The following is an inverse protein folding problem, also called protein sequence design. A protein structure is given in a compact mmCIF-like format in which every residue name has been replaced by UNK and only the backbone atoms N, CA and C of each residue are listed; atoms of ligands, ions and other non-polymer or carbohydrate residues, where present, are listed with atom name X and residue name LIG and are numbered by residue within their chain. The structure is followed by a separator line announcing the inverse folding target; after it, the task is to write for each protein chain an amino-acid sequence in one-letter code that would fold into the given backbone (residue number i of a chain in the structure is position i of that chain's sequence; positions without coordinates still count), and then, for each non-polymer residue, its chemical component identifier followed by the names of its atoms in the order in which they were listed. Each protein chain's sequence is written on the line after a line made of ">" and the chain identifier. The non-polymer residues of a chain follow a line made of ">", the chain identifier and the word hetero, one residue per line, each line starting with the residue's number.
data_IF_197693580773
#
_entry.id   IF_197693580773
#
_cell.length_a   1.000
_cell.length_b   1.000
_cell.length_c   1.000
_cell.angle_alpha   90.00
_cell.angle_beta   90.00
_cell.angle_gamma   90.00
#
_symmetry.space_group_name_H-M   'P 1'
#
loop_
_entity.id
_entity.type
_entity.pdbx_description
1 polymer ?
#
# COMPACT_ATOMS: atom_id res chain seq x y z
N UNK A 1 -2.14 -11.87 9.45
CA UNK A 1 -1.08 -10.82 9.66
C UNK A 1 0.03 -11.62 9.22
N UNK A 2 0.81 -12.11 9.75
CA UNK A 2 1.95 -12.61 9.28
C UNK A 2 2.13 -13.30 7.84
N UNK A 3 1.12 -14.35 7.33
CA UNK A 3 0.57 -14.56 6.54
C UNK A 3 0.49 -13.65 5.16
N UNK A 4 -0.15 -12.39 5.41
CA UNK A 4 -0.70 -11.56 4.62
C UNK A 4 0.75 -10.34 4.55
N UNK A 5 1.58 -10.24 5.39
CA UNK A 5 2.88 -9.36 4.97
C UNK A 5 3.52 -10.42 4.22
N UNK A 6 4.04 -11.38 4.81
CA UNK A 6 4.94 -12.34 3.78
C UNK A 6 4.36 -12.01 1.73
N UNK A 7 2.83 -12.36 1.92
CA UNK A 7 2.21 -12.23 0.81
C UNK A 7 2.64 -11.05 -0.05
N UNK A 8 2.68 -10.01 0.84
CA UNK A 8 3.08 -8.79 0.26
C UNK A 8 4.43 -8.53 -0.20
N UNK A 9 5.14 -8.49 0.61
CA UNK A 9 6.79 -8.95 0.51
C UNK A 9 7.15 -9.52 -0.68
N UNK A 10 6.48 -10.75 -0.52
CA UNK A 10 6.92 -11.43 -1.84
C UNK A 10 6.05 -11.25 -3.09
N UNK A 11 4.90 -11.04 -3.36
CA UNK A 11 4.71 -10.11 -4.32
C UNK A 11 5.22 -8.85 -4.89
N UNK A 12 5.50 -8.16 -3.90
CA UNK A 12 6.30 -7.05 -4.22
C UNK A 12 7.61 -7.41 -4.71
N UNK A 13 8.88 -8.15 -3.99
CA UNK A 13 9.70 -8.46 -4.81
C UNK A 13 9.42 -9.31 -5.89
N UNK A 14 8.49 -9.76 -6.30
CA UNK A 14 8.32 -10.68 -7.79
C UNK A 14 8.34 -9.21 -8.57
N UNK A 15 7.32 -8.45 -8.37
CA UNK A 15 6.86 -6.88 -9.06
C UNK A 15 8.63 -6.07 -9.09
N UNK A 16 8.77 -6.37 -7.96
CA UNK A 16 10.42 -4.96 -8.38
C UNK A 16 11.38 -5.85 -9.21
N UNK A 17 11.71 -7.04 -9.40
CA UNK A 17 12.08 -7.59 -10.12
C UNK A 17 11.70 -7.63 -11.59
N UNK A 18 10.72 -7.31 -12.31
CA UNK A 18 9.85 -7.56 -13.29
C UNK A 18 10.66 -6.24 -13.55
N UNK A 19 10.10 -5.23 -12.68
CA UNK A 19 10.12 -3.76 -13.15
C UNK A 19 11.44 -3.24 -13.95
N UNK A 20 12.25 -4.04 -12.70
CA UNK A 20 13.94 -3.26 -12.90
C UNK A 20 14.24 -4.46 -14.57
N UNK A 21 13.49 -5.17 -14.61
CA UNK A 21 14.07 -5.97 -15.95
C UNK A 21 13.55 -5.02 -17.10
N UNK A 22 12.31 -4.43 -16.80
CA UNK A 22 11.64 -3.44 -18.08
C UNK A 22 12.05 -2.34 -17.87
N UNK A 23 12.36 -1.88 -17.09
CA UNK A 23 13.38 -0.31 -17.35
C UNK A 23 14.83 -0.53 -17.92
N UNK A 24 15.43 -1.59 -17.75
CA UNK A 24 16.91 -1.99 -18.29
C UNK A 24 16.18 -2.43 -19.89
N UNK A 25 15.42 -3.23 -20.57
CA UNK A 25 14.89 -3.37 -21.93
C UNK A 25 14.63 -1.91 -22.59
N UNK A 26 13.84 -0.83 -21.41
CA UNK A 26 13.58 0.83 -21.78
C UNK A 26 15.28 1.13 -22.51
N UNK A 27 15.87 0.92 -21.30
CA UNK A 27 17.17 1.96 -21.55
C UNK A 27 17.88 1.55 -22.45
N UNK A 28 17.83 -0.10 -22.91
CA UNK A 28 18.18 -0.80 -24.06
C UNK A 28 18.04 -0.39 -25.24
N UNK A 29 16.43 -0.59 -25.10
CA UNK A 29 16.14 0.11 -26.71
C UNK A 29 16.39 1.94 -26.89
N UNK A 30 16.10 2.68 -25.96
CA UNK A 30 15.92 3.89 -26.18
C UNK A 30 18.03 4.54 -26.66
N UNK A 31 18.48 3.56 -25.72
CA UNK A 31 20.32 3.70 -25.97
C UNK A 31 20.66 2.76 -27.79
N UNK A 32 19.69 2.36 -28.18
CA UNK A 32 20.01 1.46 -29.51
C UNK A 32 21.33 0.56 -29.22
N UNK A 33 21.07 -0.40 -27.91
CA UNK A 33 22.29 -0.99 -27.48
C UNK A 33 22.32 -2.07 -28.54
N UNK A 34 23.20 -2.84 -29.32
CA UNK A 34 23.51 -3.57 -30.02
C UNK A 34 23.92 -4.97 -30.09
N UNK A 35 23.33 -6.44 -30.56
CA UNK A 35 24.21 -7.46 -30.21
C UNK A 35 23.35 -7.96 -28.63
N UNK A 36 22.12 -7.60 -28.16
CA UNK A 36 21.84 -8.04 -27.04
C UNK A 36 19.85 -7.97 -27.30
N UNK A 37 19.99 -9.75 -27.08
CA UNK A 37 18.77 -10.82 -27.64
C UNK A 37 17.51 -9.69 -26.24
N UNK A 38 16.40 -9.47 -26.05
CA UNK A 38 15.86 -9.09 -24.65
C UNK A 38 15.31 -10.22 -24.52
N UNK A 39 15.10 -11.54 -24.90
CA UNK A 39 14.88 -12.91 -24.51
C UNK A 39 16.20 -13.45 -23.80
N UNK A 40 17.25 -13.56 -24.16
CA UNK A 40 18.47 -13.34 -23.17
C UNK A 40 18.16 -12.31 -21.81
N UNK A 41 17.80 -11.15 -21.92
CA UNK A 41 17.80 -10.46 -20.84
C UNK A 41 16.91 -11.01 -20.00
N UNK A 42 15.71 -11.72 -20.47
CA UNK A 42 14.34 -12.28 -19.72
C UNK A 42 14.65 -13.62 -19.03
N UNK A 43 15.50 -14.16 -20.07
CA UNK A 43 16.14 -15.58 -19.82
C UNK A 43 17.31 -15.28 -18.45
N UNK A 44 17.88 -14.78 -18.19
CA UNK A 44 18.95 -14.38 -16.87
C UNK A 44 18.57 -13.14 -15.89
N UNK A 45 17.32 -12.90 -16.17
CA UNK A 45 16.61 -12.31 -14.74
C UNK A 45 16.59 -12.56 -13.66
N UNK A 46 16.68 -13.38 -13.19
CA UNK A 46 16.96 -14.15 -11.91
C UNK A 46 18.43 -13.53 -11.09
N UNK A 47 19.35 -13.86 -12.01
CA UNK A 47 20.73 -13.69 -12.13
C UNK A 47 21.22 -12.47 -12.09
N UNK A 48 20.61 -11.11 -12.77
CA UNK A 48 20.52 -9.99 -12.98
C UNK A 48 19.90 -9.49 -11.75
N UNK A 49 18.59 -10.12 -11.39
CA UNK A 49 18.20 -8.73 -10.32
C UNK A 49 18.68 -9.33 -8.57
N UNK A 50 19.35 -10.62 -8.41
CA UNK A 50 20.72 -11.42 -7.48
C UNK A 50 21.77 -10.32 -7.69
N UNK A 51 22.37 -10.09 -8.40
CA UNK A 51 23.31 -9.36 -9.20
C UNK A 51 23.40 -8.06 -8.62
N UNK A 52 22.32 -7.21 -8.73
CA UNK A 52 21.70 -5.87 -8.40
C UNK A 52 21.59 -5.91 -7.16
N UNK A 53 20.00 -6.59 -6.37
CA UNK A 53 20.13 -6.70 -5.06
C UNK A 53 21.57 -6.33 -3.86
N UNK A 54 22.66 -7.42 -4.76
CA UNK A 54 23.62 -7.27 -3.89
C UNK A 54 24.57 -6.19 -3.95
N UNK A 55 24.57 -5.31 -4.54
CA UNK A 55 24.66 -4.09 -4.56
C UNK A 55 24.85 -3.04 -3.86
N UNK A 56 26.02 -2.11 -3.27
CA UNK A 56 25.50 -1.28 -2.36
C UNK A 56 24.67 0.30 -3.25
N UNK A 57 24.35 0.83 -2.42
CA UNK A 57 23.23 2.17 -2.99
C UNK A 57 23.94 3.27 -3.65
N UNK A 58 25.41 3.46 -3.07
CA UNK A 58 26.29 4.40 -3.37
C UNK A 58 26.43 5.04 -4.73
N UNK A 59 26.77 3.55 -5.58
CA UNK A 59 27.12 3.62 -7.07
C UNK A 59 26.13 2.50 -7.76
N UNK A 60 24.34 2.31 -7.99
CA UNK A 60 23.81 1.28 -8.33
C UNK A 60 24.14 1.16 -9.65
N UNK A 61 23.87 2.50 -10.93
CA UNK A 61 23.56 2.73 -11.87
C UNK A 61 25.00 1.88 -12.16
N UNK A 62 26.01 2.74 -12.16
CA UNK A 62 27.34 2.04 -13.09
C UNK A 62 27.18 0.81 -12.57
N UNK A 63 27.34 -0.07 -11.19
CA UNK A 63 27.69 -1.04 -11.03
C UNK A 63 26.23 -1.92 -11.69
N UNK A 64 25.50 -1.60 -11.62
CA UNK A 64 24.35 -2.77 -12.53
C UNK A 64 25.02 -2.46 -13.57
N UNK A 65 24.94 -1.88 -14.63
CA UNK A 65 25.55 -1.40 -15.90
C UNK A 65 26.84 -2.67 -16.21
N UNK A 66 28.23 -2.16 -15.21
CA UNK A 66 29.05 -2.87 -15.49
C UNK A 66 28.65 -4.48 -14.82
N UNK A 67 27.82 -4.81 -14.39
CA UNK A 67 27.27 -5.90 -13.83
C UNK A 67 26.48 -6.82 -15.55
N UNK A 68 25.87 -6.00 -16.03
CA UNK A 68 25.24 -6.45 -17.46
C UNK A 68 26.22 -6.41 -18.48
N UNK A 69 27.28 -5.74 -18.51
CA UNK A 69 28.77 -6.36 -19.15
C UNK A 69 28.91 -7.32 -19.05
N UNK A 70 29.44 -7.75 -17.57
CA UNK A 70 29.64 -9.05 -17.46
C UNK A 70 28.90 -10.30 -17.71
N UNK A 71 27.82 -10.39 -18.01
CA UNK A 71 26.93 -11.46 -17.94
C UNK A 71 26.91 -11.50 -19.34
N UNK A 72 26.60 -10.69 -19.89
CA UNK A 72 26.59 -10.67 -21.74
C UNK A 72 27.66 -10.33 -22.63
N UNK A 73 28.87 -10.60 -21.60
CA UNK A 73 30.45 -10.45 -22.46
C UNK A 73 30.45 -9.61 -23.33
N UNK A 74 29.89 -8.24 -23.15
CA UNK A 74 29.88 -7.06 -24.15
C UNK A 74 30.36 -5.89 -23.02
N UNK A 75 30.67 -4.57 -23.84
CA UNK A 75 31.10 -3.57 -23.26
C UNK A 75 30.06 -2.29 -23.54
N UNK A 76 28.84 -2.82 -24.79
CA UNK A 76 27.60 -1.92 -25.12
C UNK A 76 26.82 -0.92 -23.98
N UNK A 77 26.95 -1.62 -22.44
CA UNK A 77 25.81 -0.89 -21.84
C UNK A 77 26.74 0.00 -21.15
N UNK A 78 28.52 -0.07 -21.33
CA UNK A 78 29.02 1.60 -20.66
C UNK A 78 28.48 2.91 -21.27
N UNK A 79 27.99 2.55 -22.56
CA UNK A 79 27.03 3.83 -23.28
C UNK A 79 26.02 4.07 -22.35
N UNK A 80 25.39 3.14 -21.61
CA UNK A 80 24.15 3.76 -21.35
C UNK A 80 24.08 3.85 -19.65
N UNK A 81 25.36 3.66 -19.11
CA UNK A 81 25.97 4.32 -17.87
C UNK A 81 26.31 5.22 -17.63
N UNK A 82 26.78 5.71 -18.99
CA UNK A 82 27.04 7.29 -19.31
C UNK A 82 25.68 8.10 -19.51
N UNK A 83 24.68 7.74 -19.67
CA UNK A 83 23.74 8.43 -20.33
C UNK A 83 23.09 9.53 -19.38
N UNK A 84 22.27 10.63 -19.48
CA UNK A 84 22.19 11.16 -18.13
C UNK A 84 20.33 10.81 -18.41
N UNK A 85 20.33 10.73 -17.27
CA UNK A 85 18.56 10.14 -16.36
C UNK A 85 17.79 8.61 -17.32
N UNK A 86 18.50 7.69 -17.36
CA UNK A 86 18.42 6.47 -17.59
C UNK A 86 16.85 6.24 -16.75
N UNK A 87 16.40 4.93 -17.19
CA UNK A 87 14.73 4.95 -17.15
C UNK A 87 15.30 3.77 -15.84
N UNK A 88 16.30 3.00 -15.63
CA UNK A 88 16.52 2.22 -14.25
C UNK A 88 16.43 3.56 -13.04
N UNK A 89 17.30 4.85 -13.30
CA UNK A 89 17.86 5.69 -12.16
C UNK A 89 16.69 6.33 -12.15
N UNK A 90 15.36 6.49 -12.80
CA UNK A 90 14.65 7.61 -12.50
C UNK A 90 13.62 6.52 -11.89
N UNK A 91 13.28 5.26 -12.05
CA UNK A 91 12.88 4.22 -11.06
C UNK A 91 13.84 3.80 -9.99
N UNK A 92 14.84 4.21 -9.63
CA UNK A 92 15.31 3.91 -8.48
C UNK A 92 15.54 5.39 -7.44
N UNK A 93 15.00 6.50 -8.00
CA UNK A 93 14.58 7.56 -7.30
C UNK A 93 13.56 7.76 -7.14
N UNK A 94 12.34 7.02 -7.74
CA UNK A 94 11.02 7.11 -7.31
C UNK A 94 11.06 6.35 -6.05
N UNK A 95 11.53 4.58 -6.17
CA UNK A 95 11.30 4.00 -4.76
C UNK A 95 12.49 4.77 -4.11
N UNK A 96 13.24 5.12 -3.74
CA UNK A 96 13.88 6.04 -2.87
C UNK A 96 13.05 7.05 -2.23
N UNK A 97 12.37 8.12 -3.10
CA UNK A 97 11.35 8.99 -2.56
C UNK A 97 10.48 8.42 -1.77
N UNK A 98 10.00 7.04 -2.12
CA UNK A 98 8.57 6.34 -1.84
C UNK A 98 9.23 5.87 -0.45
N UNK A 99 10.09 5.21 -0.08
CA UNK A 99 11.01 4.33 1.41
C UNK A 99 11.75 5.64 1.93
N UNK A 100 12.02 7.14 1.46
CA UNK A 100 12.25 7.95 2.70
C UNK A 100 10.94 8.60 3.04
N UNK A 101 9.93 8.58 2.90
CA UNK A 101 8.50 8.62 3.20
C UNK A 101 8.43 8.56 4.80
N UNK A 102 7.83 9.14 5.84
CA UNK A 102 7.58 8.54 6.72
C UNK A 102 6.24 7.55 6.56
N UNK A 103 5.88 6.49 7.45
CA UNK A 103 4.45 5.56 6.97
C UNK A 103 3.31 6.83 7.33
N UNK A 104 2.32 5.94 6.94
CA UNK A 104 0.98 7.26 6.90
C UNK A 104 0.38 6.69 7.99
N UNK A 105 -0.43 7.09 8.80
CA UNK A 105 -1.00 7.15 9.81
C UNK A 105 -2.66 8.16 9.64
N UNK A 106 -3.77 7.22 9.55
CA UNK A 106 -4.85 7.95 9.55
C UNK A 106 -5.52 7.59 10.94
N UNK A 107 -6.31 8.70 11.63
CA UNK A 107 -6.78 8.66 12.78
C UNK A 107 -8.52 8.90 12.14
N UNK A 108 -9.16 8.20 13.03
CA UNK A 108 -10.91 8.74 12.78
C UNK A 108 -10.78 8.41 14.25
N UNK A 109 -11.70 9.26 14.68
CA UNK A 109 -12.48 9.20 15.84
C UNK A 109 -14.14 8.95 15.21
N UNK A 110 -14.86 8.52 16.06
CA UNK A 110 -16.21 8.24 16.11
C UNK A 110 -16.89 8.37 17.29
N UNK A 111 -17.78 8.61 16.94
CA UNK A 111 -19.29 9.55 17.99
C UNK A 111 -19.60 7.89 18.51
N UNK A 112 -20.54 8.20 19.84
CA UNK A 112 -21.52 7.08 20.11
C UNK A 112 -20.58 5.49 20.43
N UNK A 113 -20.83 4.36 20.31
CA UNK A 113 -20.27 2.99 20.76
C UNK A 113 -20.30 2.34 19.29
N UNK A 114 -18.51 2.28 19.47
CA UNK A 114 -17.68 1.21 18.25
C UNK A 114 -18.73 0.21 17.99
N UNK A 115 -18.72 -0.43 16.90
CA UNK A 115 -19.71 -1.64 16.79
C UNK A 115 -19.05 -2.51 16.20
N UNK A 116 -18.08 -2.36 14.84
CA UNK A 116 -17.48 -2.68 14.10
C UNK A 116 -15.88 -2.18 13.13
N UNK A 117 -14.92 -2.61 13.02
CA UNK A 117 -13.72 -2.09 12.15
C UNK A 117 -12.96 -3.00 11.67
N UNK A 118 -12.26 -2.69 10.87
CA UNK A 118 -10.91 -3.44 10.19
C UNK A 118 -9.44 -2.44 10.90
N UNK A 119 -9.65 -2.16 11.63
CA UNK A 119 -8.66 -0.98 12.26
C UNK A 119 -7.96 -1.87 13.28
N UNK A 120 -6.35 -2.36 13.33
CA UNK A 120 -5.88 -2.95 13.79
C UNK A 120 -5.82 -2.12 15.61
N UNK A 121 -5.88 -0.94 15.24
CA UNK A 121 -5.24 -0.10 16.62
C UNK A 121 -6.87 0.80 17.20
N UNK A 122 -7.26 0.20 18.40
CA UNK A 122 -8.49 1.09 18.81
C UNK A 122 -8.22 1.67 20.20
N UNK A 123 -8.62 2.96 20.75
CA UNK A 123 -8.66 3.03 22.17
C UNK A 123 -9.93 3.95 22.16
N UNK A 124 -10.52 3.19 22.79
CA UNK A 124 -11.98 3.35 23.14
C UNK A 124 -12.45 3.77 21.61
N UNK A 125 -13.11 5.38 21.53
CA UNK A 125 -13.94 5.50 20.31
C UNK A 125 -12.29 5.84 19.29
N UNK A 126 -11.70 6.14 19.20
CA UNK A 126 -10.34 6.26 18.44
C UNK A 126 -10.22 4.81 17.57
N UNK A 127 -9.88 5.10 16.53
CA UNK A 127 -9.69 4.30 15.40
C UNK A 127 -8.08 4.72 15.08
N UNK A 128 -7.55 4.24 14.97
CA UNK A 128 -5.90 4.45 14.28
C UNK A 128 -5.70 3.03 12.85
N UNK A 129 -5.25 3.44 11.67
CA UNK A 129 -4.66 2.19 10.66
C UNK A 129 -3.13 3.19 10.25
N UNK A 130 -2.16 2.03 10.23
CA UNK A 130 -0.91 2.36 10.35
C UNK A 130 -0.31 2.07 8.80
N UNK A 131 0.35 2.72 7.80
CA UNK A 131 1.01 2.18 6.38
C UNK A 131 2.18 2.15 6.28
N UNK A 132 2.85 1.28 5.89
CA UNK A 132 4.46 1.41 5.49
C UNK A 132 4.27 1.89 4.20
N UNK A 133 5.08 3.16 3.89
CA UNK A 133 5.30 3.78 2.43
C UNK A 133 5.02 2.74 1.52
N UNK A 134 5.45 2.09 1.59
CA UNK A 134 5.10 0.83 0.38
C UNK A 134 3.96 0.20 0.31
N UNK A 135 3.39 -0.04 0.79
CA UNK A 135 1.81 -0.36 1.46
C UNK A 135 1.18 0.62 1.09
N UNK A 136 1.18 1.65 1.70
CA UNK A 136 0.41 3.29 1.14
C UNK A 136 0.26 3.15 -0.14
N UNK A 137 1.89 3.45 -0.93
CA UNK A 137 1.76 3.60 -2.65
C UNK A 137 1.09 2.56 -3.07
N UNK A 138 1.50 1.25 -3.07
CA UNK A 138 1.04 0.39 -4.02
C UNK A 138 0.07 -0.58 -3.83
N UNK A 139 -1.00 -0.24 -2.31
CA UNK A 139 -2.14 -1.53 -2.01
C UNK A 139 -2.90 -0.22 -1.93
N UNK A 140 -4.49 -0.95 -2.42
CA UNK A 140 -5.57 -0.34 -2.18
C UNK A 140 -5.98 -0.82 -1.12
N UNK A 141 -5.95 0.16 0.31
CA UNK A 141 -6.65 -0.65 1.08
C UNK A 141 -8.36 0.74 1.68
N UNK A 142 -8.96 -0.52 2.10
CA UNK A 142 -10.74 0.00 2.24
C UNK A 142 -10.23 -0.45 4.26
N UNK A 143 -10.66 0.88 4.11
CA UNK A 143 -11.29 1.81 5.32
C UNK A 143 -12.61 1.25 5.86
N UNK A 144 -12.83 0.40 7.12
CA UNK A 144 -14.32 0.26 7.38
C UNK A 144 -14.26 0.61 9.00
N UNK A 145 -15.31 1.32 9.40
CA UNK A 145 -16.06 1.35 10.89
C UNK A 145 -17.64 2.44 10.94
N UNK A 146 -17.89 1.09 11.76
CA UNK A 146 -19.46 1.14 12.19
C UNK A 146 -19.73 1.72 13.95
N UNK A 147 -20.14 3.26 14.05
CA UNK A 147 -20.79 3.21 14.86
C UNK A 147 -22.42 3.23 15.55
N UNK A 148 -22.72 3.56 16.80
CA UNK A 148 -23.79 3.86 16.99
C UNK A 148 -24.31 4.98 17.59
N UNK A 149 -24.79 5.40 17.56
CA UNK A 149 -25.13 7.08 18.54
C UNK A 149 -27.03 6.69 19.40
N UNK A 150 -27.12 6.38 20.13
CA UNK A 150 -28.51 6.30 20.53
C UNK A 150 -29.29 7.77 20.28
N UNK A 151 -30.29 7.33 19.79
CA UNK A 151 -31.08 8.87 19.13
C UNK A 151 -32.28 8.80 20.79
N UNK A 152 -31.48 9.91 21.96
CA UNK A 152 -31.93 10.00 23.06
C UNK A 152 -33.48 10.66 22.58
N UNK A 153 -33.84 11.58 21.61
CA UNK A 153 -34.93 12.27 21.36
C UNK A 153 -35.69 11.32 21.11
N UNK A 154 -35.76 9.92 20.59
CA UNK A 154 -36.69 8.82 19.90
C UNK A 154 -37.24 8.27 21.56
N UNK A 155 -36.25 8.32 22.49
CA UNK A 155 -36.14 7.84 23.62
C UNK A 155 -37.38 8.64 24.80
N UNK A 156 -36.98 10.04 24.57
CA UNK A 156 -38.10 10.53 25.00
C UNK A 156 -39.65 10.87 24.15
N UNK A 157 -39.98 10.29 23.25
CA UNK A 157 -41.01 10.40 22.84
C UNK A 157 -41.48 9.17 22.91
N UNK A 158 -40.95 8.09 22.82
CA UNK A 158 -41.45 6.38 23.24
C UNK A 158 -41.85 6.46 24.80
N UNK A 159 -40.92 6.92 25.85
CA UNK A 159 -41.33 6.84 26.93
C UNK A 159 -42.92 8.06 27.15
N UNK A 160 -42.95 9.26 26.79
CA UNK A 160 -44.04 10.40 26.74
C UNK A 160 -45.67 9.85 26.14
N UNK A 161 -45.09 8.66 24.89
CA UNK A 161 -46.11 7.93 24.43
C UNK A 161 -46.87 6.65 25.06
N UNK A 162 -45.84 6.30 25.84
CA UNK A 162 -46.34 4.90 26.52
C UNK A 162 -47.28 5.53 27.95
N UNK A 163 -46.91 6.52 28.23
CA UNK A 163 -47.32 7.32 29.43
C UNK A 163 -48.81 7.78 28.83
N UNK A 164 -48.94 8.06 28.05
CA UNK A 164 -50.29 8.75 27.09
C UNK A 164 -51.57 7.18 27.20
N UNK A 165 -50.49 6.39 26.28
CA UNK A 165 -51.31 4.76 26.27
C UNK A 165 -51.86 4.52 27.98
N UNK A 166 -50.91 4.13 28.94
CA UNK A 166 -50.99 4.58 30.37
C UNK A 166 -52.60 4.96 30.18
N UNK A 167 -51.95 6.22 30.51
CA UNK A 167 -53.84 7.38 31.20
C UNK A 167 -54.60 6.61 30.23
N UNK A 168 -54.59 7.23 28.73
CA UNK A 168 -55.83 6.04 27.95
C UNK A 168 -56.52 5.40 28.72
N UNK A 169 -55.79 4.12 28.86
CA UNK A 169 -56.29 2.26 29.49
C UNK A 169 -56.73 2.71 30.77
N UNK A 170 -56.21 3.04 31.92
CA UNK A 170 -56.82 3.63 33.18
C UNK A 170 -58.11 4.41 33.00
N UNK A 171 -58.13 5.65 32.01
CA UNK A 171 -59.35 6.72 32.55
C UNK A 171 -60.65 6.16 32.74
N UNK A 172 -60.63 4.94 31.27
CA UNK A 172 -61.75 4.39 31.80
C UNK A 172 -62.21 3.25 32.85
N UNK A 173 -61.35 2.93 33.32
CA UNK A 173 -60.96 2.17 34.44
C UNK A 173 -61.58 3.19 35.59
N UNK A 174 -61.03 4.45 36.26
CA UNK A 174 -61.66 5.37 36.99
C UNK A 174 -62.84 5.94 37.07
N UNK A 175 -63.12 5.76 35.42
CA UNK A 175 -64.70 6.67 35.41
C UNK A 175 -65.66 5.32 35.51
N UNK A 176 -65.32 4.47 35.67
CA UNK A 176 -66.52 2.89 35.98
C UNK A 176 -66.70 2.88 37.37
N UNK A 177 -65.56 3.44 38.27
CA UNK A 177 -66.03 3.60 39.92
C UNK A 177 -66.54 4.85 40.15
#
# INVERSE_FOLDING_TARGET
>A
MKDVNNKFEKWFEDNLKEEVILTIEKDIKDNNVVGIDINDLRANADTIYKRIDSLSVQKRKQAVYESLNEIFNTTEFDKISKAENTELENFEKMLEFIIAQTGFKYNLQMPGLLLDTNSEIIKGNQLSWQFEPIEAFFIETSHKAESRIINVWAFWISGIFLVMVIIFLLLPVFRKK
#
